data_IF_947494597302
#
_entry.id   IF_947494597302
#
_cell.length_a   1.000
_cell.length_b   1.000
_cell.length_c   1.000
_cell.angle_alpha   90.00
_cell.angle_beta   90.00
_cell.angle_gamma   90.00
#
_symmetry.space_group_name_H-M   'P 1'
#
loop_
_entity.id
_entity.type
_entity.pdbx_description
1 polymer ?
#
# COMPACT_ATOMS: atom_id res chain seq x y z
N UNK A 1 23.50 -27.57 -8.75
CA UNK A 1 22.75 -27.35 -9.92
C UNK A 1 21.90 -26.42 -10.23
N UNK A 2 22.03 -25.47 -11.47
CA UNK A 2 20.60 -24.70 -11.90
C UNK A 2 19.23 -25.54 -11.66
N UNK A 3 18.50 -24.80 -10.75
CA UNK A 3 17.16 -24.75 -10.25
C UNK A 3 16.25 -24.36 -11.27
N UNK A 4 14.20 -24.25 -11.25
CA UNK A 4 13.90 -23.38 -11.38
C UNK A 4 12.95 -23.58 -10.02
N UNK A 5 11.77 -22.55 -9.64
CA UNK A 5 11.63 -23.09 -8.36
C UNK A 5 9.69 -22.23 -9.04
N UNK A 6 8.51 -22.77 -8.81
CA UNK A 6 6.96 -22.53 -8.81
C UNK A 6 6.47 -22.89 -7.31
N UNK A 7 5.42 -22.44 -7.06
CA UNK A 7 4.90 -22.36 -6.05
C UNK A 7 3.37 -22.45 -6.13
N UNK A 8 2.61 -23.52 -5.88
CA UNK A 8 1.52 -23.84 -5.76
C UNK A 8 0.45 -23.21 -4.89
N UNK A 9 0.06 -22.12 -4.82
CA UNK A 9 -0.80 -21.57 -3.94
C UNK A 9 -2.22 -21.10 -4.36
N UNK A 10 -3.13 -20.63 -2.83
CA UNK A 10 -4.20 -19.79 -2.91
C UNK A 10 -4.27 -18.38 -3.09
N UNK A 11 -4.57 -17.96 -3.03
CA UNK A 11 -4.71 -16.15 -2.66
C UNK A 11 -5.96 -15.69 -2.96
N UNK A 12 -7.30 -16.06 -2.27
CA UNK A 12 -8.61 -15.39 -2.63
C UNK A 12 -9.14 -13.96 -1.93
N UNK A 13 -8.28 -13.58 -0.59
CA UNK A 13 -8.91 -12.72 -0.13
C UNK A 13 -8.50 -11.45 -0.43
N UNK A 14 -7.65 -11.12 -1.12
CA UNK A 14 -6.98 -10.24 -1.68
C UNK A 14 -7.46 -9.68 -3.17
N UNK A 15 -8.87 -9.67 -3.43
CA UNK A 15 -9.62 -9.81 -4.53
C UNK A 15 -9.03 -8.85 -6.07
N UNK A 16 -8.78 -9.62 -6.68
CA UNK A 16 -7.24 -8.87 -8.13
C UNK A 16 -6.16 -8.18 -8.07
N UNK A 17 -6.07 -8.15 -6.41
CA UNK A 17 -4.57 -7.67 -5.94
C UNK A 17 -3.49 -8.60 -5.64
N UNK A 18 -2.52 -8.56 -5.92
CA UNK A 18 -1.27 -9.40 -5.68
C UNK A 18 -1.02 -9.03 -3.84
N UNK A 19 -0.23 -9.94 -3.67
CA UNK A 19 0.03 -10.79 -2.13
C UNK A 19 1.68 -10.25 -2.89
N UNK A 20 2.40 -9.52 -1.63
CA UNK A 20 3.98 -9.54 -1.36
C UNK A 20 4.78 -10.74 -0.74
N UNK A 21 5.65 -11.39 -1.00
CA UNK A 21 6.59 -11.78 -0.26
C UNK A 21 8.06 -11.97 -0.23
N UNK A 22 8.87 -11.92 -0.19
CA UNK A 22 10.08 -11.47 -0.12
C UNK A 22 10.76 -13.26 0.08
N UNK A 23 11.76 -13.37 -0.95
CA UNK A 23 12.13 -14.77 -1.15
C UNK A 23 13.72 -14.91 -0.48
N UNK A 24 13.84 -15.89 0.17
CA UNK A 24 15.15 -16.15 0.36
C UNK A 24 15.34 -17.70 0.51
N UNK A 25 17.01 -18.26 -0.22
CA UNK A 25 17.37 -19.11 -0.06
C UNK A 25 18.71 -19.28 0.86
N UNK A 26 18.76 -19.80 2.32
CA UNK A 26 19.95 -20.16 3.10
C UNK A 26 19.93 -18.63 3.81
N UNK A 27 19.37 -17.77 3.92
CA UNK A 27 19.16 -16.34 4.73
C UNK A 27 19.49 -15.29 3.37
N UNK A 28 19.66 -15.59 2.43
CA UNK A 28 19.88 -14.54 0.64
C UNK A 28 18.73 -14.11 0.03
N UNK A 29 18.62 -13.49 -0.30
CA UNK A 29 17.79 -13.05 -1.23
C UNK A 29 17.47 -13.66 -2.22
N UNK A 30 16.64 -14.36 -3.07
CA UNK A 30 16.31 -15.39 -4.12
C UNK A 30 17.24 -14.41 -5.26
N UNK A 31 17.09 -13.45 -5.37
CA UNK A 31 17.40 -12.73 -6.64
C UNK A 31 17.79 -10.86 -6.37
N UNK A 32 18.98 -11.08 -5.31
CA UNK A 32 19.94 -10.03 -4.88
C UNK A 32 19.06 -8.55 -4.61
N UNK A 33 18.45 -7.55 -5.41
CA UNK A 33 17.65 -6.56 -4.73
C UNK A 33 16.49 -6.70 -5.18
N UNK A 34 15.56 -7.61 -5.44
CA UNK A 34 14.53 -8.43 -5.97
C UNK A 34 13.71 -8.41 -4.06
N UNK A 35 13.28 -7.55 -3.53
CA UNK A 35 11.93 -7.65 -2.14
C UNK A 35 11.27 -7.25 -2.43
N UNK A 36 10.51 -8.41 -1.81
CA UNK A 36 9.08 -8.25 -2.43
C UNK A 36 8.20 -8.67 -3.37
N UNK A 37 8.43 -9.75 -4.20
CA UNK A 37 8.14 -10.73 -5.02
C UNK A 37 6.16 -10.70 -5.12
N UNK A 38 6.07 -10.35 -6.11
CA UNK A 38 4.06 -10.45 -6.36
C UNK A 38 3.88 -11.70 -6.67
N UNK A 39 2.97 -12.06 -6.10
CA UNK A 39 1.94 -13.36 -6.70
C UNK A 39 0.74 -13.04 -6.67
N UNK A 40 0.13 -13.05 -7.71
CA UNK A 40 -0.55 -12.65 -8.24
C UNK A 40 -2.15 -13.36 -7.29
N UNK A 41 -3.61 -12.47 -7.85
CA UNK A 41 -4.76 -13.10 -7.10
C UNK A 41 -5.03 -14.64 -7.57
N UNK A 42 -4.98 -15.62 -7.30
CA UNK A 42 -5.76 -17.08 -8.01
C UNK A 42 -6.90 -17.21 -8.43
N UNK A 43 -8.28 -16.05 -7.55
CA UNK A 43 -9.73 -16.09 -7.58
C UNK A 43 -9.91 -17.66 -6.24
N UNK A 44 -11.12 -18.28 -6.71
CA UNK A 44 -11.90 -19.42 -5.77
C UNK A 44 -10.85 -20.62 -5.84
N UNK A 45 -9.75 -20.56 -6.19
CA UNK A 45 -8.58 -21.94 -7.17
C UNK A 45 -7.83 -22.18 -6.19
N UNK A 46 -6.81 -22.80 -6.80
CA UNK A 46 -5.28 -22.88 -6.36
C UNK A 46 -4.39 -23.25 -7.81
N UNK A 47 -3.16 -22.18 -7.74
CA UNK A 47 -3.07 -22.41 -8.84
C UNK A 47 -1.27 -22.36 -8.76
N UNK A 48 -0.76 -22.99 -9.72
CA UNK A 48 0.59 -22.75 -9.97
C UNK A 48 1.35 -21.70 -10.60
N UNK A 49 2.51 -20.99 -9.42
CA UNK A 49 2.81 -20.01 -10.18
C UNK A 49 4.84 -20.16 -9.78
N UNK A 50 5.45 -19.73 -11.24
CA UNK A 50 6.76 -19.82 -11.71
C UNK A 50 7.36 -18.79 -11.33
N UNK A 51 8.62 -18.41 -10.25
CA UNK A 51 9.26 -17.28 -9.79
C UNK A 51 10.03 -17.12 -11.04
N UNK A 52 9.84 -15.87 -11.87
CA UNK A 52 10.21 -15.48 -12.83
C UNK A 52 10.89 -13.62 -12.55
N UNK A 53 12.08 -13.16 -13.83
CA UNK A 53 12.33 -12.24 -13.89
C UNK A 53 12.21 -11.59 -14.84
N UNK A 54 12.14 -10.34 -15.36
CA UNK A 54 11.67 -9.88 -16.57
C UNK A 54 10.59 -10.48 -17.22
N UNK A 55 9.96 -11.62 -16.81
CA UNK A 55 8.70 -12.63 -18.10
C UNK A 55 9.81 -13.87 -18.20
N UNK A 56 10.80 -14.02 -17.58
CA UNK A 56 11.43 -15.44 -17.65
C UNK A 56 11.61 -16.43 -16.70
N UNK A 57 11.65 -17.66 -16.65
CA UNK A 57 11.61 -18.23 -15.00
C UNK A 57 13.04 -18.06 -14.61
N UNK A 58 13.42 -17.86 -13.32
CA UNK A 58 14.58 -17.27 -12.92
C UNK A 58 15.42 -18.67 -12.55
N UNK A 59 16.27 -18.77 -12.39
CA UNK A 59 17.40 -19.58 -12.62
C UNK A 59 18.22 -19.83 -10.89
N UNK A 60 17.89 -20.47 -10.07
CA UNK A 60 18.38 -21.06 -8.60
C UNK A 60 19.43 -21.52 -8.80
N UNK A 61 20.91 -21.13 -8.10
CA UNK A 61 21.83 -22.19 -8.02
C UNK A 61 21.90 -22.38 -6.89
N UNK A 62 21.61 -23.98 -6.71
CA UNK A 62 22.00 -24.50 -5.22
C UNK A 62 23.14 -25.73 -5.60
N UNK A 63 23.75 -26.09 -4.61
CA UNK A 63 24.66 -27.07 -4.67
C UNK A 63 23.87 -28.21 -3.84
N UNK A 64 24.84 -29.61 -3.73
CA UNK A 64 24.44 -30.47 -3.04
C UNK A 64 24.29 -30.21 -1.64
N UNK A 65 23.24 -30.65 -1.05
CA UNK A 65 23.00 -30.66 0.28
C UNK A 65 21.39 -30.58 0.83
N UNK A 66 21.39 -29.61 2.14
CA UNK A 66 20.39 -28.98 2.58
C UNK A 66 20.51 -27.66 2.33
N UNK A 67 18.87 -27.33 1.56
CA UNK A 67 18.66 -25.45 1.36
C UNK A 67 17.59 -25.42 2.21
N UNK A 68 17.33 -24.01 3.06
CA UNK A 68 16.10 -23.32 3.12
C UNK A 68 15.59 -22.37 2.46
N UNK A 69 13.99 -22.73 2.29
CA UNK A 69 13.91 -21.73 1.52
C UNK A 69 12.91 -20.99 2.40
N UNK A 70 13.17 -19.37 2.70
CA UNK A 70 12.16 -18.78 3.44
C UNK A 70 11.44 -18.17 2.86
N UNK A 71 10.15 -17.66 2.86
CA UNK A 71 8.85 -16.65 2.41
C UNK A 71 8.60 -15.41 3.31
N UNK A 72 8.91 -14.56 3.58
CA UNK A 72 8.44 -13.77 4.37
C UNK A 72 7.28 -12.85 3.76
N UNK A 73 6.02 -12.14 4.72
CA UNK A 73 5.14 -11.46 4.04
C UNK A 73 5.52 -10.14 3.78
N UNK A 74 5.67 -9.63 2.91
CA UNK A 74 6.40 -8.30 2.63
C UNK A 74 4.97 -7.22 2.53
N UNK A 75 4.77 -6.03 2.52
CA UNK A 75 4.12 -4.94 2.42
C UNK A 75 4.98 -3.73 1.83
N UNK A 76 6.55 -3.93 1.81
CA UNK A 76 7.04 -2.67 1.38
C UNK A 76 6.62 -1.53 0.01
N UNK A 77 6.05 -2.74 -0.76
CA UNK A 77 5.56 -2.13 -1.94
C UNK A 77 3.69 -1.41 -1.67
N UNK A 78 3.34 -1.38 -0.33
CA UNK A 78 2.43 -0.80 -0.33
C UNK A 78 2.73 0.31 0.91
N UNK A 79 3.74 0.52 1.47
CA UNK A 79 3.77 1.06 2.76
C UNK A 79 3.79 2.69 2.76
N UNK A 80 4.44 3.36 1.64
CA UNK A 80 4.56 4.75 1.53
C UNK A 80 2.91 4.88 1.21
N UNK A 81 2.18 4.57 0.32
CA UNK A 81 0.97 4.77 0.34
C UNK A 81 0.20 4.51 1.47
N UNK A 82 0.52 3.44 2.25
CA UNK A 82 -0.01 3.05 3.62
C UNK A 82 -0.23 4.69 4.46
N UNK A 83 1.21 4.71 4.40
CA UNK A 83 1.58 6.29 5.16
C UNK A 83 1.15 7.71 5.13
N UNK A 84 0.89 7.82 3.54
CA UNK A 84 -0.04 8.64 2.56
C UNK A 84 -1.35 8.55 3.42
N UNK A 85 -2.01 7.60 3.42
CA UNK A 85 -3.50 7.60 3.58
C UNK A 85 -3.15 7.90 5.35
N UNK A 86 -2.71 7.37 5.91
CA UNK A 86 -2.16 7.54 7.42
C UNK A 86 -2.72 9.15 7.37
N UNK A 87 -1.49 9.47 6.53
CA UNK A 87 -1.23 11.33 7.27
C UNK A 87 -3.00 11.53 6.76
N UNK A 88 -3.72 11.91 5.48
CA UNK A 88 -4.61 12.04 4.90
C UNK A 88 -5.79 11.29 6.57
N UNK A 89 -5.86 10.15 7.25
CA UNK A 89 -6.79 10.53 8.21
C UNK A 89 -6.53 11.15 9.20
N UNK A 90 -5.14 11.29 9.42
CA UNK A 90 -4.65 12.51 10.74
C UNK A 90 -5.37 13.98 10.38
N UNK A 91 -4.96 14.74 9.13
CA UNK A 91 -5.78 15.91 8.87
C UNK A 91 -7.12 15.81 8.49
N UNK A 92 -7.62 14.51 7.92
CA UNK A 92 -9.01 14.57 8.13
C UNK A 92 -9.57 15.26 10.06
N UNK A 93 -8.80 14.21 10.75
CA UNK A 93 -9.25 14.42 12.14
C UNK A 93 -8.89 15.46 12.76
N UNK A 94 -7.61 16.79 12.06
CA UNK A 94 -7.22 17.56 12.37
C UNK A 94 -8.67 18.59 11.98
N UNK A 95 -9.14 18.44 10.89
CA UNK A 95 -9.98 19.68 10.40
C UNK A 95 -11.59 19.16 10.87
N UNK A 96 -11.60 18.23 11.10
CA UNK A 96 -12.91 18.20 12.09
C UNK A 96 -12.80 18.48 13.48
N UNK A 97 -11.51 18.71 14.16
CA UNK A 97 -11.81 19.55 15.00
C UNK A 97 -11.86 20.95 15.18
N UNK A 98 -11.24 21.18 13.91
CA UNK A 98 -11.31 23.23 13.65
C UNK A 98 -12.67 23.13 13.25
N UNK A 99 -13.21 22.61 12.73
CA UNK A 99 -14.67 23.31 12.64
C UNK A 99 -15.66 22.89 13.19
N UNK A 100 -15.31 22.18 14.42
CA UNK A 100 -16.22 21.53 15.44
C UNK A 100 -15.95 22.96 16.49
N UNK A 101 -14.81 23.69 16.48
CA UNK A 101 -14.25 24.54 17.46
C UNK A 101 -15.30 25.73 16.91
N UNK A 102 -15.06 25.84 15.41
CA UNK A 102 -16.21 27.12 15.06
C UNK A 102 -17.45 26.82 15.21
N UNK A 103 -18.20 25.76 15.18
CA UNK A 103 -19.53 25.50 14.68
C UNK A 103 -19.82 25.38 16.74
N UNK A 104 -19.21 25.17 17.21
CA UNK A 104 -19.88 24.84 18.75
C UNK A 104 -20.16 23.58 19.32
N UNK A 105 -19.78 22.33 18.24
CA UNK A 105 -20.60 20.75 17.92
C UNK A 105 -21.95 20.82 17.55
N UNK A 106 -22.49 22.13 17.14
CA UNK A 106 -23.96 22.28 17.22
C UNK A 106 -23.72 22.76 15.86
N UNK A 107 -24.34 21.96 14.78
CA UNK A 107 -24.55 22.09 13.08
C UNK A 107 -26.05 22.96 12.98
N UNK A 108 -26.23 24.20 13.01
CA UNK A 108 -27.54 24.60 12.53
C UNK A 108 -27.67 24.57 10.70
N UNK A 109 -28.12 24.46 10.21
CA UNK A 109 -28.02 23.83 8.49
C UNK A 109 -28.42 25.28 7.99
N UNK A 110 -29.25 26.26 9.04
CA UNK A 110 -30.00 27.33 8.01
C UNK A 110 -28.79 28.70 8.41
N UNK A 111 -27.49 28.68 9.00
CA UNK A 111 -26.56 29.21 9.57
C UNK A 111 -25.84 29.21 8.22
N UNK A 112 -25.47 30.65 7.74
CA UNK A 112 -24.07 30.40 6.87
C UNK A 112 -23.22 30.43 7.92
N UNK A 113 -22.05 29.70 7.75
CA UNK A 113 -21.30 29.74 8.78
C UNK A 113 -19.72 30.21 8.80
N UNK A 114 -19.54 30.68 7.50
CA UNK A 114 -18.76 31.90 6.60
C UNK A 114 -17.09 30.89 7.25
N UNK A 115 -17.02 29.99 7.05
CA UNK A 115 -15.89 29.05 7.73
C UNK A 115 -14.38 29.49 6.90
N UNK A 116 -14.44 29.77 5.86
CA UNK A 116 -13.11 30.85 5.09
C UNK A 116 -12.75 31.87 6.03
N UNK A 117 -13.79 32.60 6.49
CA UNK A 117 -13.06 33.39 7.66
C UNK A 117 -12.26 32.94 9.37
N UNK A 118 -13.01 31.90 9.26
CA UNK A 118 -12.21 31.16 10.33
C UNK A 118 -11.23 30.76 10.03
N UNK A 119 -10.80 29.58 8.92
CA UNK A 119 -9.87 28.74 8.51
C UNK A 119 -9.71 29.40 7.01
N UNK A 120 -9.08 29.83 6.99
CA UNK A 120 -8.94 31.02 5.34
C UNK A 120 -8.17 28.87 4.34
N UNK A 121 -7.36 28.47 4.74
CA UNK A 121 -6.86 27.11 4.09
C UNK A 121 -7.64 26.53 3.98
N UNK A 122 -9.00 26.10 4.33
CA UNK A 122 -9.97 24.62 4.32
C UNK A 122 -10.50 24.44 2.62
N UNK A 123 -10.18 25.09 1.87
CA UNK A 123 -10.63 24.69 0.68
C UNK A 123 -9.66 24.08 0.37
N UNK A 124 -8.19 24.75 0.07
CA UNK A 124 -6.72 24.32 -0.43
C UNK A 124 -6.55 22.73 0.46
N UNK A 125 -6.77 22.85 1.67
CA UNK A 125 -6.33 21.79 2.45
C UNK A 125 -7.22 20.19 1.94
N UNK A 126 -8.70 20.57 1.86
CA UNK A 126 -9.51 19.96 1.13
C UNK A 126 -9.33 19.45 -0.35
N UNK A 127 -8.32 20.29 -1.08
CA UNK A 127 -8.25 19.52 -2.43
C UNK A 127 -6.56 19.09 -2.20
N UNK A 128 -6.24 19.47 -1.18
CA UNK A 128 -4.54 18.50 -1.20
C UNK A 128 -5.13 16.89 -0.60
N UNK A 129 -5.59 17.25 0.09
CA UNK A 129 -6.49 15.43 0.80
C UNK A 129 -6.66 14.79 -0.12
N UNK A 130 -7.30 15.26 -1.34
CA UNK A 130 -8.48 14.63 -2.12
C UNK A 130 -7.83 14.58 -3.04
N UNK A 131 -6.12 15.38 -3.50
CA UNK A 131 -5.20 14.50 -3.84
C UNK A 131 -4.55 13.58 -3.61
N UNK A 132 -4.50 13.54 -2.74
CA UNK A 132 -3.49 12.31 -1.58
C UNK A 132 -4.12 11.25 -2.13
N UNK A 133 -5.58 10.79 -2.02
CA UNK A 133 -6.73 9.84 -2.37
C UNK A 133 -6.23 9.60 -3.55
N UNK A 134 -6.32 10.04 -4.59
CA UNK A 134 -6.50 10.21 -5.62
C UNK A 134 -5.42 9.13 -6.21
N UNK A 135 -3.62 9.99 -5.17
CA UNK A 135 -2.45 9.32 -6.11
C UNK A 135 -2.25 8.05 -5.34
N UNK A 136 -3.19 7.95 -4.00
CA UNK A 136 -3.18 6.82 -3.33
C UNK A 136 -3.68 5.52 -4.37
N UNK A 137 -5.16 6.25 -5.01
CA UNK A 137 -6.40 5.40 -5.98
C UNK A 137 -5.50 4.82 -7.00
N UNK A 138 -4.44 5.52 -7.33
CA UNK A 138 -4.26 5.55 -8.68
C UNK A 138 -2.81 4.27 -9.03
N UNK A 139 -2.45 4.74 -7.43
CA UNK A 139 -1.15 3.60 -6.93
C UNK A 139 -1.63 2.04 -6.70
N UNK A 140 -2.69 1.96 -6.57
CA UNK A 140 -3.10 0.52 -6.14
C UNK A 140 -3.86 -0.20 -6.90
N UNK A 141 -4.54 1.22 -7.80
CA UNK A 141 -5.03 0.92 -9.17
C UNK A 141 -3.83 -0.31 -10.38
N UNK A 142 -3.13 0.54 -10.32
CA UNK A 142 -1.87 0.08 -11.02
C UNK A 142 -1.51 -1.09 -10.32
N UNK A 143 -1.40 -1.72 -9.36
CA UNK A 143 -1.13 -2.83 -8.99
C UNK A 143 -2.41 -4.06 -9.18
N UNK A 144 -3.59 -3.52 -9.54
CA UNK A 144 -4.60 -5.05 -9.87
C UNK A 144 -4.72 -5.04 -11.32
N UNK A 145 -5.10 -6.53 -11.02
CA UNK A 145 -4.98 -7.12 -12.23
C UNK A 145 -6.22 -7.06 -12.83
N UNK A 146 -7.27 -6.12 -12.63
CA UNK A 146 -8.72 -6.15 -13.32
C UNK A 146 -8.56 -4.66 -12.53
N UNK A 147 -9.40 -4.05 -13.66
CA UNK A 147 -10.05 -2.21 -13.38
C UNK A 147 -11.10 -2.63 -12.08
N UNK A 148 -11.60 -2.95 -11.69
CA UNK A 148 -12.68 -3.34 -10.98
C UNK A 148 -12.64 -3.85 -9.44
N UNK A 149 -11.62 -3.04 -8.42
CA UNK A 149 -12.10 -3.73 -7.66
C UNK A 149 -12.62 -2.84 -5.92
N UNK A 150 -13.69 -3.81 -5.35
CA UNK A 150 -14.72 -2.94 -4.61
C UNK A 150 -13.45 -2.07 -3.50
N UNK A 151 -12.94 -2.57 -2.96
CA UNK A 151 -11.70 -2.07 -2.01
C UNK A 151 -11.25 -0.54 -2.47
N UNK A 152 -10.81 -0.25 -3.87
CA UNK A 152 -10.43 0.52 -4.69
C UNK A 152 -11.48 1.52 -4.61
N UNK A 153 -12.76 1.31 -5.18
CA UNK A 153 -14.22 2.34 -5.74
C UNK A 153 -14.03 2.77 -4.38
N UNK A 154 -13.56 2.55 -3.51
CA UNK A 154 -14.10 3.38 -1.72
C UNK A 154 -13.44 4.44 -1.90
N UNK A 155 -11.76 4.56 -2.22
CA UNK A 155 -10.83 5.52 -2.63
C UNK A 155 -11.47 6.78 -3.23
N UNK A 156 -12.27 6.11 -4.62
CA UNK A 156 -12.69 7.00 -5.33
C UNK A 156 -13.66 7.85 -5.33
N UNK A 157 -14.56 6.82 -4.05
CA UNK A 157 -15.86 7.66 -3.43
C UNK A 157 -15.26 8.91 -2.65
N UNK A 158 -14.49 8.66 -1.95
CA UNK A 158 -13.52 9.23 -1.06
C UNK A 158 -13.28 10.60 -1.74
N UNK A 159 -12.44 10.43 -2.47
CA UNK A 159 -12.01 11.49 -3.11
C UNK A 159 -12.86 12.60 -3.88
N UNK A 160 -14.23 11.99 -4.55
CA UNK A 160 -14.78 12.46 -4.86
C UNK A 160 -15.77 13.49 -3.98
N UNK A 161 -15.94 13.09 -2.65
CA UNK A 161 -16.31 13.58 -1.45
C UNK A 161 -15.87 14.81 -0.98
N UNK A 162 -14.35 14.52 -0.80
CA UNK A 162 -13.72 15.05 -0.41
C UNK A 162 -13.89 16.80 -1.67
N UNK A 163 -13.49 16.59 -2.69
CA UNK A 163 -13.52 17.34 -3.64
C UNK A 163 -15.10 18.23 -3.84
N UNK A 164 -16.12 17.55 -3.36
CA UNK A 164 -17.15 18.63 -3.20
C UNK A 164 -17.14 19.73 -1.73
N UNK A 165 -16.40 18.08 -0.67
CA UNK A 165 -16.36 19.00 0.13
C UNK A 165 -16.06 20.39 -0.15
N UNK A 166 -14.30 20.48 -0.58
CA UNK A 166 -14.15 21.87 -1.19
C UNK A 166 -14.98 23.19 -1.61
N UNK A 167 -15.55 22.51 -2.96
CA UNK A 167 -16.40 23.36 -4.00
C UNK A 167 -17.59 24.08 -2.67
N UNK A 168 -18.07 22.94 -2.15
CA UNK A 168 -19.04 23.62 -1.27
C UNK A 168 -18.79 23.14 -0.12
N UNK A 169 -18.78 24.84 0.93
CA UNK A 169 -18.08 24.70 2.40
C UNK A 169 -19.18 24.61 3.37
N UNK A 170 -20.45 24.95 2.74
CA UNK A 170 -21.63 24.72 3.57
C UNK A 170 -22.20 23.58 3.11
N UNK A 171 -22.17 22.58 2.30
CA UNK A 171 -22.66 21.19 1.85
C UNK A 171 -21.29 20.56 3.26
N UNK A 172 -20.22 20.71 3.13
CA UNK A 172 -19.41 20.45 3.60
C UNK A 172 -19.58 20.65 5.50
N UNK A 173 -19.63 22.05 5.86
CA UNK A 173 -19.99 21.96 7.58
C UNK A 173 -21.19 21.30 7.76
N UNK A 174 -22.50 20.87 7.08
CA UNK A 174 -23.55 20.45 7.13
C UNK A 174 -23.56 18.81 6.88
N UNK A 175 -22.72 18.36 6.57
CA UNK A 175 -21.89 16.78 6.27
C UNK A 175 -21.05 16.91 7.22
N UNK A 176 -20.43 17.25 8.31
CA UNK A 176 -19.49 17.10 9.12
C UNK A 176 -19.02 15.82 9.36
N UNK A 177 -20.43 15.17 10.20
CA UNK A 177 -19.83 13.73 10.63
C UNK A 177 -19.70 12.77 9.76
N UNK A 178 -20.40 13.06 8.27
CA UNK A 178 -19.60 12.09 7.04
C UNK A 178 -18.05 12.33 6.57
N UNK A 179 -17.44 13.05 7.28
CA UNK A 179 -16.34 13.87 6.75
C UNK A 179 -15.38 12.60 7.65
N UNK A 180 -15.31 12.77 8.70
CA UNK A 180 -14.59 11.95 10.21
C UNK A 180 -15.59 11.02 10.68
N UNK A 181 -16.66 10.77 10.93
CA UNK A 181 -17.56 9.89 12.18
C UNK A 181 -18.17 9.10 11.30
N UNK A 182 -18.17 8.26 12.06
CA UNK A 182 -19.67 6.79 11.76
C UNK A 182 -19.24 6.41 10.50
N UNK A 183 -20.32 5.56 10.11
CA UNK A 183 -20.39 4.50 9.14
C UNK A 183 -20.36 5.17 7.93
N UNK A 184 -19.68 5.01 6.78
CA UNK A 184 -19.25 5.70 5.38
C UNK A 184 -18.81 6.81 5.50
N UNK A 185 -18.02 7.15 6.71
CA UNK A 185 -17.25 8.62 6.35
C UNK A 185 -16.28 8.40 5.67
N UNK A 186 -15.52 9.75 5.37
CA UNK A 186 -14.34 9.67 4.73
C UNK A 186 -12.91 8.99 4.84
N UNK A 187 -13.42 9.34 6.52
CA UNK A 187 -11.91 8.42 6.97
C UNK A 187 -12.44 7.42 7.10
N UNK A 188 -13.50 6.48 7.71
CA UNK A 188 -13.73 5.10 7.77
C UNK A 188 -13.34 4.43 6.38
N UNK A 189 -14.05 4.70 5.32
CA UNK A 189 -13.22 4.20 3.79
C UNK A 189 -12.02 4.66 3.48
N UNK A 190 -11.12 5.18 3.87
CA UNK A 190 -9.70 5.25 3.97
C UNK A 190 -9.59 4.39 4.85
N UNK A 191 -9.34 4.51 5.91
CA UNK A 191 -9.28 3.61 7.21
C UNK A 191 -8.98 1.93 7.01
N UNK A 192 -10.45 1.79 6.66
CA UNK A 192 -10.99 0.36 6.27
C UNK A 192 -9.52 -0.28 5.34
N UNK A 193 -9.72 0.79 3.93
CA UNK A 193 -8.85 0.00 3.12
C UNK A 193 -6.83 0.25 3.82
N UNK A 194 -6.57 0.93 4.38
CA UNK A 194 -5.03 0.65 4.99
C UNK A 194 -5.23 -0.54 5.94
N UNK A 195 -6.49 -1.04 6.57
CA UNK A 195 -6.33 -1.92 7.22
C UNK A 195 -5.81 -3.48 6.45
N UNK A 196 -6.64 -3.43 5.28
CA UNK A 196 -6.61 -4.40 4.26
C UNK A 196 -5.37 -4.34 3.54
N UNK A 197 -4.49 -3.25 3.39
CA UNK A 197 -3.49 -2.98 2.49
C UNK A 197 -1.76 -3.73 3.27
N UNK A 198 -1.76 -3.99 4.56
CA UNK A 198 -0.90 -4.81 4.97
C UNK A 198 -0.77 -6.15 5.29
N UNK A 199 -2.24 -6.51 5.56
CA UNK A 199 -2.57 -8.17 4.97
C UNK A 199 -1.95 -8.79 3.76
N UNK A 200 -1.39 -9.67 3.91
CA UNK A 200 -0.75 -10.44 2.90
C UNK A 200 -1.08 -11.61 2.91
N UNK A 201 -2.16 -12.41 2.61
CA UNK A 201 -2.90 -13.93 3.12
C UNK A 201 -2.18 -14.41 1.88
N UNK A 202 -1.58 -15.67 1.53
CA UNK A 202 -1.40 -16.71 1.11
C UNK A 202 -1.03 -17.97 1.68
N UNK A 203 -2.22 -18.98 1.00
CA UNK A 203 -1.80 -20.36 1.55
C UNK A 203 -1.07 -21.28 0.20
N UNK A 204 0.14 -21.82 1.11
CA UNK A 204 0.84 -22.77 -0.42
C UNK A 204 0.46 -24.39 0.48
N UNK A 205 0.24 -24.87 -0.89
CA UNK A 205 -0.58 -26.27 -1.39
C UNK A 205 0.81 -26.62 -1.29
N UNK A 206 1.80 -26.39 -2.34
CA UNK A 206 3.10 -27.10 -2.84
C UNK A 206 4.33 -26.13 -3.18
N UNK A 207 5.41 -26.76 -3.03
CA UNK A 207 6.30 -26.21 -3.11
C UNK A 207 7.15 -26.85 -4.37
N UNK A 208 7.48 -26.78 -5.62
CA UNK A 208 7.87 -27.57 -6.98
C UNK A 208 9.48 -26.66 -7.29
N UNK A 209 10.02 -27.79 -7.47
CA UNK A 209 11.55 -27.46 -7.85
C UNK A 209 11.89 -28.19 -9.06
N UNK A 210 12.60 -27.87 -10.26
CA UNK A 210 12.89 -29.23 -11.30
C UNK A 210 14.14 -28.33 -12.01
N UNK A 211 14.87 -29.00 -12.21
CA UNK A 211 16.09 -28.86 -13.33
C UNK A 211 15.66 -27.79 -14.18
N UNK A 212 14.72 -28.00 -14.77
CA UNK A 212 14.25 -27.15 -16.15
C UNK A 212 12.46 -26.22 -15.64
N UNK A 213 13.23 -25.49 -16.33
CA UNK A 213 11.66 -24.38 -16.42
C UNK A 213 10.35 -24.83 -17.17
N UNK A 214 10.46 -25.60 -18.04
CA UNK A 214 9.46 -26.14 -18.91
C UNK A 214 8.66 -27.51 -18.47
N UNK A 215 9.11 -27.87 -17.10
CA UNK A 215 8.33 -29.26 -16.61
C UNK A 215 7.75 -28.15 -15.39
N UNK A 216 7.95 -27.00 -15.07
CA UNK A 216 6.96 -26.28 -14.24
C UNK A 216 6.05 -25.35 -15.30
N UNK A 217 4.39 -25.27 -14.56
CA UNK A 217 3.91 -24.72 -15.18
C UNK A 217 3.78 -23.23 -15.22
N UNK A 218 3.64 -22.90 -16.84
CA UNK A 218 3.61 -21.06 -16.60
C UNK A 218 2.95 -20.42 -16.96
N UNK A 219 2.19 -19.79 -15.70
CA UNK A 219 0.65 -19.40 -15.52
C UNK A 219 1.32 -17.62 -15.53
N UNK A 220 1.27 -16.99 -17.07
CA UNK A 220 1.17 -15.15 -16.68
C UNK A 220 2.70 -14.55 -16.00
N UNK A 221 3.29 -14.67 -17.04
CA UNK A 221 4.75 -14.23 -17.19
C UNK A 221 4.62 -12.40 -17.21
N UNK A 222 3.47 -11.85 -17.70
CA UNK A 222 3.32 -10.21 -18.04
C UNK A 222 2.38 -9.79 -16.62
N UNK A 223 2.52 -10.42 -15.90
CA UNK A 223 1.87 -9.83 -14.51
C UNK A 223 2.46 -8.92 -13.69
N UNK A 224 3.54 -9.50 -13.56
CA UNK A 224 4.74 -9.09 -12.81
C UNK A 224 5.09 -7.94 -12.84
N UNK A 225 5.54 -8.03 -14.37
CA UNK A 225 6.78 -7.14 -15.22
C UNK A 225 5.46 -5.71 -15.01
N UNK A 226 4.08 -5.78 -14.95
CA UNK A 226 3.40 -4.65 -15.03
C UNK A 226 2.98 -4.45 -13.48
N UNK A 227 3.15 -4.80 -12.82
CA UNK A 227 3.07 -4.56 -11.34
C UNK A 227 4.40 -4.04 -10.92
N UNK A 228 5.71 -4.65 -11.54
CA UNK A 228 7.00 -3.80 -11.43
C UNK A 228 7.36 -2.40 -11.44
N UNK A 229 6.71 -2.96 -13.03
CA UNK A 229 7.13 -1.32 -13.57
C UNK A 229 6.36 -0.18 -13.01
N UNK A 230 5.02 -0.32 -12.61
CA UNK A 230 4.08 0.40 -11.84
C UNK A 230 4.88 0.81 -10.58
N UNK A 231 5.54 -0.01 -9.78
CA UNK A 231 5.86 0.14 -8.67
C UNK A 231 7.09 1.26 -8.47
N UNK A 232 8.08 0.79 -10.18
CA UNK A 232 9.26 1.40 -10.53
C UNK A 232 9.13 3.05 -10.86
N UNK A 233 7.75 3.27 -11.16
CA UNK A 233 7.25 4.38 -11.86
C UNK A 233 6.93 5.50 -10.75
N UNK A 234 6.58 4.57 -9.39
CA UNK A 234 6.12 5.32 -8.16
C UNK A 234 7.27 5.94 -7.96
N UNK A 235 8.28 5.08 -7.15
CA UNK A 235 9.80 5.32 -6.66
C UNK A 235 10.39 6.58 -7.57
N UNK A 236 10.01 6.87 -9.14
CA UNK A 236 10.28 7.62 -9.80
C UNK A 236 10.19 8.93 -9.27
N UNK A 237 8.93 8.72 -9.60
CA UNK A 237 7.61 9.76 -9.41
C UNK A 237 8.38 10.75 -8.16
N UNK A 238 8.65 10.24 -7.01
CA UNK A 238 8.90 10.56 -5.54
C UNK A 238 9.92 10.92 -5.37
N UNK A 239 11.10 10.77 -6.11
CA UNK A 239 12.77 10.79 -6.35
C UNK A 239 12.79 12.02 -7.10
N UNK A 240 12.24 12.15 -8.23
CA UNK A 240 12.47 13.54 -8.89
C UNK A 240 11.72 14.60 -8.05
N UNK A 241 10.72 14.80 -7.19
CA UNK A 241 10.48 15.95 -6.78
C UNK A 241 11.51 16.16 -5.04
N UNK A 242 11.68 15.31 -5.04
CA UNK A 242 12.83 15.45 -3.74
C UNK A 242 14.35 16.56 -3.91
N UNK A 243 14.65 16.96 -5.27
CA UNK A 243 15.79 17.19 -5.99
C UNK A 243 16.48 18.85 -5.80
N UNK A 244 15.47 19.48 -4.93
CA UNK A 244 14.91 20.51 -5.02
C UNK A 244 15.64 21.86 -3.28
N UNK A 245 15.85 20.53 -2.33
CA UNK A 245 15.84 21.32 -1.14
C UNK A 245 17.67 20.75 -0.50
N UNK A 246 18.95 21.37 -1.31
CA UNK A 246 19.75 20.71 -0.68
C UNK A 246 20.20 21.77 0.60
N UNK A 247 20.30 20.41 1.77
CA UNK A 247 20.82 20.61 3.18
C UNK A 247 21.15 19.65 3.83
N UNK A 248 21.97 19.02 4.10
CA UNK A 248 22.41 17.99 5.01
C UNK A 248 22.19 18.54 6.12
N UNK A 249 20.95 18.03 7.04
CA UNK A 249 20.91 18.10 8.46
C UNK A 249 21.21 16.43 8.97
N UNK A 250 21.80 16.17 10.02
CA UNK A 250 22.02 15.04 10.46
C UNK A 250 20.96 14.93 11.81
N UNK A 251 19.30 14.56 11.04
CA UNK A 251 18.84 14.23 11.82
C UNK A 251 18.51 12.91 12.44
N UNK A 252 18.37 12.95 13.70
CA UNK A 252 17.81 12.19 14.89
C UNK A 252 16.97 11.23 14.23
N UNK A 253 16.79 9.88 13.97
CA UNK A 253 15.27 9.50 13.35
C UNK A 253 14.66 9.04 14.85
N UNK A 254 13.42 9.63 15.51
CA UNK A 254 13.19 9.51 16.09
C UNK A 254 11.45 8.34 15.74
N UNK A 255 11.97 6.96 16.07
CA UNK A 255 10.66 5.87 15.49
C UNK A 255 9.93 5.70 16.81
N UNK A 256 8.54 6.17 16.88
CA UNK A 256 7.39 5.35 17.93
C UNK A 256 6.41 4.80 17.12
N UNK A 257 7.17 3.80 17.95
CA UNK A 257 6.80 2.42 17.20
C UNK A 257 5.24 2.32 18.73
N UNK A 258 4.13 2.02 18.07
CA UNK A 258 3.14 1.51 18.45
C UNK A 258 2.86 -0.10 18.96
N UNK A 259 2.68 -0.66 20.00
CA UNK A 259 1.99 -1.49 20.10
C UNK A 259 2.82 -3.15 18.98
N UNK A 260 3.83 -3.67 19.02
CA UNK A 260 4.31 -4.64 19.42
C UNK A 260 5.97 -5.30 19.66
N UNK A 261 5.92 -5.70 20.47
CA UNK A 261 7.40 -5.76 20.61
C UNK A 261 8.52 -6.34 19.33
N UNK A 262 8.03 -7.52 18.80
CA UNK A 262 8.18 -7.96 17.24
C UNK A 262 9.03 -6.72 16.33
N UNK A 263 8.17 -5.56 16.09
CA UNK A 263 8.48 -4.56 15.34
C UNK A 263 9.86 -3.57 15.65
N UNK A 264 10.19 -3.51 17.04
CA UNK A 264 11.40 -2.82 17.86
C UNK A 264 12.30 -3.84 17.92
N UNK A 265 12.18 -5.08 18.13
CA UNK A 265 13.22 -6.33 17.72
C UNK A 265 14.18 -5.90 15.99
N UNK A 266 12.90 -6.12 15.27
CA UNK A 266 13.49 -6.05 14.07
C UNK A 266 13.53 -4.61 13.17
N UNK A 267 13.83 -3.33 13.95
CA UNK A 267 14.17 -1.75 13.54
C UNK A 267 15.38 -2.13 14.01
N UNK A 268 15.15 -2.57 15.40
CA UNK A 268 17.04 -2.74 16.35
C UNK A 268 17.80 -3.52 15.57
N UNK A 269 17.70 -4.20 15.20
CA UNK A 269 18.81 -5.91 14.44
C UNK A 269 18.53 -5.06 13.09
N UNK A 270 18.01 -3.80 12.41
CA UNK A 270 18.17 -3.35 10.56
C UNK A 270 19.21 -2.14 11.46
N UNK A 271 19.17 -1.51 12.36
CA UNK A 271 19.88 -0.66 12.63
C UNK A 271 21.53 -0.91 13.20
N UNK A 272 21.63 -2.09 14.09
CA UNK A 272 22.75 -2.80 14.32
C UNK A 272 23.31 -3.07 12.75
N UNK A 273 22.65 -3.73 11.73
CA UNK A 273 23.40 -3.73 10.73
C UNK A 273 23.94 -2.71 9.71
N UNK A 274 23.88 -1.83 10.19
CA UNK A 274 24.05 -0.72 9.06
C UNK A 274 25.77 0.28 9.56
N UNK A 275 26.01 0.06 10.60
CA UNK A 275 27.36 0.65 11.40
C UNK A 275 28.27 -0.82 11.68
#
# INVERSE_FOLDING_TARGET
>A
GVYYLALRYSQSEKTNMPVFKNLYVDGRPLFGEMQSYAFPYTGSGIKTHTVSVDGSPAGLYLEAGEHTLTLESSASPLYETFEQLQDVVNEINRIALEVKKVTGNKIDKNRDWKLEEFLPDIRSELYAIADQVNTAYAVISGMASKQTISAVSDLKVAAATLTRYAEDLEYFVNNISRFSQGSGSVAERVSTLMDGLLHQPMDIDQILLSPRADDLEHHGTGFFEAVWKQIQKLFYTFVADYDTAGQTSEEELNVWVGRSTFHVEALRELADRRY
#
